data_IF_626648318531
#
_entry.id   IF_626648318531
#
_cell.length_a   1.000
_cell.length_b   1.000
_cell.length_c   1.000
_cell.angle_alpha   90.00
_cell.angle_beta   90.00
_cell.angle_gamma   90.00
#
_symmetry.space_group_name_H-M   'P 1'
#
loop_
_entity.id
_entity.type
_entity.pdbx_description
1 polymer ?
#
# COMPACT_ATOMS: atom_id res chain seq x y z
N UNK A 1 -0.52 12.39 -13.04
CA UNK A 1 -0.54 12.54 -14.57
C UNK A 1 -1.06 11.50 -15.68
N UNK A 2 -0.93 9.92 -15.14
CA UNK A 2 -1.47 9.27 -16.05
C UNK A 2 -3.25 8.42 -15.16
N UNK A 3 -3.87 9.10 -15.35
CA UNK A 3 -5.24 8.30 -14.12
C UNK A 3 -5.57 7.25 -14.72
N UNK A 4 -5.50 7.15 -15.87
CA UNK A 4 -5.90 5.45 -16.45
C UNK A 4 -5.58 4.42 -15.71
N UNK A 5 -4.12 4.61 -15.57
CA UNK A 5 -3.17 3.25 -14.61
C UNK A 5 -4.20 3.15 -13.06
N UNK A 6 -4.44 4.35 -12.49
CA UNK A 6 -4.94 4.41 -11.19
C UNK A 6 -6.64 4.05 -11.52
N UNK A 7 -7.49 3.91 -12.47
CA UNK A 7 -8.91 4.00 -12.71
C UNK A 7 -8.85 2.74 -13.02
N UNK A 8 -7.95 1.99 -13.62
CA UNK A 8 -7.87 0.36 -14.00
C UNK A 8 -7.48 -0.41 -12.79
N UNK A 9 -7.02 0.05 -11.83
CA UNK A 9 -6.81 -0.70 -10.61
C UNK A 9 -7.94 -0.50 -9.62
N UNK A 10 -8.70 0.33 -9.41
CA UNK A 10 -9.89 0.37 -8.86
C UNK A 10 -10.79 -0.13 -9.56
N UNK A 11 -11.14 -0.33 -10.42
CA UNK A 11 -12.03 -0.96 -11.22
C UNK A 11 -11.72 -2.25 -11.32
N UNK A 12 -10.91 -3.04 -10.65
CA UNK A 12 -10.75 -4.67 -10.65
C UNK A 12 -10.52 -5.21 -8.91
N UNK A 13 -10.60 -6.59 -8.58
CA UNK A 13 -10.74 -7.22 -7.61
C UNK A 13 -11.23 -6.21 -6.22
N UNK A 14 -11.01 -6.65 -5.12
CA UNK A 14 -11.21 -5.77 -3.98
C UNK A 14 -11.25 -4.33 -3.54
N UNK A 15 -10.95 -3.73 -4.64
CA UNK A 15 -10.77 -2.29 -4.81
C UNK A 15 -12.33 -1.97 -5.37
N UNK A 16 -12.90 -2.84 -6.82
CA UNK A 16 -14.20 -2.66 -7.17
C UNK A 16 -15.15 -2.90 -6.07
N UNK A 17 -15.00 -4.04 -5.22
CA UNK A 17 -15.81 -4.65 -4.42
C UNK A 17 -16.02 -3.38 -3.34
N UNK A 18 -14.75 -3.34 -2.80
CA UNK A 18 -14.57 -1.81 -1.92
C UNK A 18 -15.68 -0.92 -2.30
N UNK A 19 -15.19 0.11 -3.54
CA UNK A 19 -16.33 1.03 -4.53
C UNK A 19 -17.81 0.44 -4.33
N UNK A 20 -18.22 -0.48 -4.90
CA UNK A 20 -19.30 -0.64 -5.04
C UNK A 20 -20.71 -0.94 -4.17
N UNK A 21 -19.81 -1.87 -3.16
CA UNK A 21 -20.76 -2.16 -1.93
C UNK A 21 -20.69 -0.30 -0.86
N UNK A 22 -19.35 0.80 -1.58
CA UNK A 22 -20.22 2.13 -0.69
C UNK A 22 -18.97 1.84 0.53
N UNK A 23 -18.11 1.21 0.94
CA UNK A 23 -17.00 1.20 1.60
C UNK A 23 -16.08 2.27 1.61
N UNK A 24 -15.59 2.19 -0.05
CA UNK A 24 -14.52 3.19 0.14
C UNK A 24 -15.06 4.23 -1.26
N UNK A 25 -14.72 5.19 -1.15
CA UNK A 25 -14.96 6.36 -2.60
C UNK A 25 -13.82 6.70 -2.92
N UNK A 26 -13.61 6.46 -4.20
CA UNK A 26 -12.50 6.77 -5.03
C UNK A 26 -12.74 8.35 -6.15
N UNK A 27 -11.67 9.32 -6.06
CA UNK A 27 -11.58 10.02 -6.64
C UNK A 27 -10.47 10.39 -7.34
N UNK A 28 -10.36 10.25 -8.43
CA UNK A 28 -9.16 10.49 -9.41
C UNK A 28 -9.23 11.75 -9.96
N UNK A 29 -8.39 12.57 -9.87
CA UNK A 29 -7.99 13.66 -10.73
C UNK A 29 -6.80 13.49 -11.32
N UNK A 30 -7.26 14.25 -12.75
CA UNK A 30 -6.11 14.62 -14.20
C UNK A 30 -5.48 15.64 -13.39
N UNK A 31 -4.63 15.96 -13.50
CA UNK A 31 -3.27 17.08 -13.06
C UNK A 31 -3.74 17.86 -14.44
N UNK A 32 -3.20 17.02 -15.48
CA UNK A 32 -3.33 17.99 -17.22
C UNK A 32 -4.68 19.04 -16.66
N UNK A 33 -5.98 18.71 -16.08
CA UNK A 33 -6.41 19.92 -16.27
C UNK A 33 -6.43 21.15 -15.68
N UNK A 34 -5.50 21.02 -14.62
CA UNK A 34 -5.08 22.23 -14.23
C UNK A 34 -3.54 22.63 -14.77
N UNK A 35 -3.14 22.07 -16.17
CA UNK A 35 -1.81 22.12 -16.84
C UNK A 35 -1.99 23.87 -17.09
N UNK A 36 -0.89 24.58 -17.68
CA UNK A 36 -0.80 25.46 -18.41
C UNK A 36 -0.85 25.49 -19.50
N UNK A 37 -1.50 26.63 -20.48
CA UNK A 37 -1.67 26.87 -22.05
C UNK A 37 -1.96 25.35 -22.40
N UNK A 38 -2.20 26.32 -23.77
CA UNK A 38 -3.27 25.10 -24.89
C UNK A 38 -2.46 23.79 -24.89
N UNK A 39 -1.30 23.32 -24.47
CA UNK A 39 -0.71 21.72 -24.35
C UNK A 39 -0.76 21.48 -23.08
N UNK A 40 -1.57 22.40 -21.96
CA UNK A 40 -1.77 21.58 -20.44
C UNK A 40 -0.48 21.29 -19.68
N UNK A 41 0.38 21.95 -20.20
CA UNK A 41 1.87 21.52 -19.55
C UNK A 41 1.48 21.53 -17.82
N UNK A 42 2.52 20.54 -17.11
CA UNK A 42 2.20 20.00 -16.10
C UNK A 42 3.70 20.14 -15.37
N UNK A 43 4.91 20.31 -15.85
CA UNK A 43 5.98 19.93 -15.59
C UNK A 43 6.73 21.15 -16.53
N UNK A 44 8.31 21.42 -15.37
CA UNK A 44 9.50 22.98 -16.14
C UNK A 44 10.76 22.19 -15.59
N UNK A 45 11.65 22.51 -16.34
CA UNK A 45 12.69 22.23 -15.72
C UNK A 45 13.21 22.67 -14.39
N UNK A 46 13.94 22.30 -13.50
CA UNK A 46 13.94 22.47 -12.34
C UNK A 46 15.26 23.67 -12.25
N UNK A 47 14.93 24.65 -11.06
CA UNK A 47 15.55 25.95 -11.13
C UNK A 47 17.10 25.38 -10.43
N UNK A 48 18.46 25.99 -10.75
CA UNK A 48 19.32 25.44 -10.77
C UNK A 48 20.15 24.33 -11.90
N UNK A 49 19.09 24.12 -12.39
CA UNK A 49 19.84 23.24 -14.03
C UNK A 49 19.46 21.77 -13.50
N UNK A 50 19.93 21.00 -14.68
CA UNK A 50 20.33 19.83 -14.62
C UNK A 50 19.24 19.09 -15.19
N UNK A 51 19.50 17.74 -15.92
CA UNK A 51 18.47 16.87 -16.76
C UNK A 51 17.51 16.23 -15.71
N UNK A 52 16.26 16.58 -16.70
CA UNK A 52 14.72 16.27 -16.26
C UNK A 52 14.04 17.26 -15.75
N UNK A 53 12.86 16.90 -15.64
CA UNK A 53 11.36 17.83 -15.42
C UNK A 53 11.20 17.90 -13.75
N UNK A 54 10.53 18.71 -13.78
CA UNK A 54 9.63 18.40 -12.32
C UNK A 54 8.17 18.84 -12.53
N UNK A 55 7.02 18.34 -11.71
CA UNK A 55 6.13 18.77 -11.64
C UNK A 55 5.84 20.35 -10.91
N UNK A 56 5.05 21.42 -11.36
CA UNK A 56 5.25 22.21 -11.19
C UNK A 56 4.07 22.67 -10.20
N UNK A 57 4.73 23.82 -9.62
CA UNK A 57 3.62 23.59 -7.86
C UNK A 57 2.39 24.46 -7.96
N UNK A 58 2.35 25.27 -9.28
CA UNK A 58 0.85 26.02 -9.41
C UNK A 58 -0.37 24.71 -9.90
N UNK A 59 -0.02 23.69 -10.85
CA UNK A 59 -1.09 22.66 -11.44
C UNK A 59 -1.07 21.79 -10.41
N UNK A 60 -0.14 21.44 -9.72
CA UNK A 60 -0.26 20.71 -8.23
C UNK A 60 -1.42 21.51 -6.99
N UNK A 61 -0.99 22.61 -6.56
CA UNK A 61 -1.59 23.20 -5.71
C UNK A 61 -3.47 23.34 -5.88
N UNK A 62 -3.32 23.68 -6.68
CA UNK A 62 -4.86 23.33 -7.78
C UNK A 62 -5.34 22.05 -8.10
N UNK A 63 -4.70 21.49 -7.88
CA UNK A 63 -5.09 19.38 -7.98
C UNK A 63 -5.51 19.40 -6.41
N UNK A 64 -4.65 20.16 -5.87
CA UNK A 64 -4.61 19.27 -4.64
C UNK A 64 -5.43 19.89 -3.67
N UNK A 65 -6.22 21.04 -4.08
CA UNK A 65 -6.79 21.75 -3.41
C UNK A 65 -8.82 21.15 -3.64
N UNK A 66 -8.57 21.39 -5.32
CA UNK A 66 -10.04 20.63 -5.47
C UNK A 66 -9.76 18.93 -4.88
N UNK A 67 -8.68 18.37 -5.14
CA UNK A 67 -9.06 16.60 -4.02
C UNK A 67 -9.23 17.13 -2.42
N UNK A 68 -8.80 17.95 -1.97
CA UNK A 68 -9.30 18.64 -0.45
C UNK A 68 -11.20 18.56 0.01
N UNK A 69 -11.27 19.74 -1.24
CA UNK A 69 -12.75 20.17 -1.87
C UNK A 69 -13.87 18.80 -1.67
N UNK A 70 -12.99 17.89 -2.80
CA UNK A 70 -14.14 16.28 -2.95
C UNK A 70 -13.91 15.32 -1.41
N UNK A 71 -12.95 15.46 -0.68
CA UNK A 71 -13.01 14.46 0.40
C UNK A 71 -13.84 15.69 1.62
N UNK A 72 -14.41 16.44 1.38
CA UNK A 72 -14.55 17.47 2.54
C UNK A 72 -13.67 18.25 3.36
N UNK A 73 -12.55 18.32 3.33
CA UNK A 73 -12.10 19.82 3.80
C UNK A 73 -10.51 19.35 4.35
N UNK A 74 -9.54 19.71 4.51
CA UNK A 74 -8.36 19.46 4.95
C UNK A 74 -8.30 18.90 6.27
N UNK A 75 -8.72 19.43 7.10
CA UNK A 75 -9.17 19.15 9.05
C UNK A 75 -9.37 17.39 8.85
N UNK A 76 -8.37 16.61 9.74
CA UNK A 76 -8.20 14.77 9.57
C UNK A 76 -8.25 14.52 7.84
N UNK A 77 -7.48 15.08 6.96
CA UNK A 77 -7.24 14.35 5.80
C UNK A 77 -5.39 13.96 5.91
N UNK A 78 -4.97 12.77 5.23
CA UNK A 78 -3.85 12.31 5.46
C UNK A 78 -3.69 12.79 3.56
N UNK A 79 -2.38 13.82 3.41
CA UNK A 79 -1.87 14.51 2.13
C UNK A 79 -0.50 13.22 2.29
N UNK A 80 -0.91 12.30 1.30
CA UNK A 80 0.60 11.56 1.05
C UNK A 80 1.28 11.70 -0.22
N UNK A 81 2.36 11.76 0.05
CA UNK A 81 3.06 11.27 -1.15
C UNK A 81 4.15 10.19 -1.24
N UNK A 82 3.97 9.01 -1.98
CA UNK A 82 5.15 8.03 -2.40
C UNK A 82 6.55 8.79 -2.72
N UNK A 83 7.54 8.77 -1.64
CA UNK A 83 8.81 9.14 -2.02
C UNK A 83 9.81 8.15 -1.61
N UNK A 84 11.11 8.42 -2.31
CA UNK A 84 12.09 7.38 -1.72
C UNK A 84 12.63 7.87 -0.41
N UNK A 85 12.44 9.40 -0.03
CA UNK A 85 13.06 9.69 1.52
C UNK A 85 12.12 9.31 2.56
N UNK A 86 10.59 8.56 2.29
CA UNK A 86 9.30 8.83 3.16
C UNK A 86 10.00 7.34 3.85
N UNK A 87 8.95 7.90 5.27
CA UNK A 87 9.21 6.30 6.04
C UNK A 87 8.94 5.34 5.09
N UNK A 88 9.41 3.87 5.54
CA UNK A 88 9.30 2.36 4.70
C UNK A 88 7.65 1.82 5.45
N UNK A 89 7.31 2.20 3.82
CA UNK A 89 5.96 1.24 4.49
C UNK A 89 5.55 0.18 4.63
N UNK A 90 4.86 -0.80 5.62
CA UNK A 90 5.35 -1.70 6.26
C UNK A 90 3.68 -2.24 6.53
N UNK A 91 3.22 -3.67 7.07
CA UNK A 91 1.87 -4.02 7.38
C UNK A 91 1.30 -3.17 8.64
N UNK A 92 2.62 -2.76 9.81
CA UNK A 92 1.78 -2.00 10.80
C UNK A 92 1.27 -0.67 10.53
N UNK A 93 2.18 -0.19 9.30
CA UNK A 93 1.70 1.21 9.11
C UNK A 93 0.66 1.12 8.31
N UNK A 94 0.40 0.00 7.39
CA UNK A 94 -0.99 -0.33 6.44
C UNK A 94 -2.01 -0.46 7.25
N UNK A 95 -2.04 -0.68 8.44
CA UNK A 95 -2.79 -1.48 9.18
C UNK A 95 -3.01 0.06 10.25
N UNK A 96 -2.16 1.15 10.52
CA UNK A 96 -2.84 2.32 11.07
C UNK A 96 -3.18 2.90 9.66
N UNK A 97 -3.17 3.15 8.57
CA UNK A 97 -3.69 3.82 7.45
C UNK A 97 -4.94 3.51 6.96
N UNK A 98 -5.35 2.32 7.43
CA UNK A 98 -6.67 1.74 7.26
C UNK A 98 -7.66 2.08 8.04
N UNK A 99 -7.69 3.16 9.09
CA UNK A 99 -8.20 3.53 9.86
C UNK A 99 -8.67 4.92 9.47
N UNK A 100 -8.37 5.58 8.90
CA UNK A 100 -7.72 7.51 8.27
C UNK A 100 -9.28 7.31 7.48
N UNK A 101 -10.17 8.24 7.73
CA UNK A 101 -11.41 8.50 6.97
C UNK A 101 -11.09 9.03 5.33
N UNK A 102 -9.93 9.98 6.07
CA UNK A 102 -9.77 10.80 4.88
C UNK A 102 -8.31 10.22 3.75
N UNK A 103 -7.77 10.24 2.62
CA UNK A 103 -6.22 9.82 1.69
C UNK A 103 -6.56 11.00 0.91
N UNK A 104 -5.42 11.38 0.29
CA UNK A 104 -5.24 11.99 -0.84
C UNK A 104 -3.60 11.11 -1.10
N UNK A 105 -3.08 10.55 -2.18
CA UNK A 105 -2.21 10.68 -2.84
C UNK A 105 -1.96 11.67 -3.78
N UNK A 106 -0.74 12.01 -3.69
CA UNK A 106 -0.34 12.70 -4.79
C UNK A 106 0.73 11.85 -5.51
N UNK A 107 0.37 11.92 -6.93
CA UNK A 107 1.60 10.70 -7.56
C UNK A 107 2.32 11.76 -8.59
N UNK A 108 3.87 11.15 -7.55
CA UNK A 108 4.88 12.26 -8.31
C UNK A 108 5.16 11.93 -10.39
N UNK A 109 6.00 12.56 -10.52
CA UNK A 109 6.48 12.20 -11.93
C UNK A 109 7.98 12.48 -12.40
N UNK A 110 8.40 12.34 -13.14
CA UNK A 110 9.97 12.92 -13.29
C UNK A 110 10.85 12.79 -12.26
N UNK A 111 11.52 13.97 -12.25
CA UNK A 111 12.79 13.61 -10.74
C UNK A 111 11.67 14.49 -9.68
N UNK A 112 10.38 14.53 -9.96
CA UNK A 112 9.79 14.92 -8.58
C UNK A 112 8.84 15.78 -8.72
N UNK A 113 8.41 16.44 -7.82
CA UNK A 113 7.97 17.74 -8.01
C UNK A 113 8.12 19.04 -7.36
N UNK A 114 7.64 19.86 -6.94
CA UNK A 114 7.88 21.37 -6.82
C UNK A 114 8.05 20.97 -4.65
N UNK A 115 9.31 21.65 -4.31
CA UNK A 115 9.65 21.14 -2.77
C UNK A 115 8.39 21.98 -1.64
N UNK A 116 8.01 23.20 -2.61
CA UNK A 116 7.11 24.29 -1.77
C UNK A 116 5.61 23.53 -1.87
N UNK A 117 5.19 22.62 -2.47
CA UNK A 117 4.45 21.33 -2.22
C UNK A 117 4.11 20.52 -1.49
N UNK A 118 5.18 19.82 -1.14
CA UNK A 118 5.74 19.25 -0.14
C UNK A 118 5.74 19.44 1.23
N UNK A 119 6.42 20.99 1.36
CA UNK A 119 6.39 21.93 2.33
C UNK A 119 4.94 22.13 3.10
N UNK A 120 3.92 22.64 2.06
CA UNK A 120 2.68 23.11 1.99
C UNK A 120 1.76 21.87 2.61
N UNK A 121 1.35 21.24 1.66
CA UNK A 121 0.20 19.91 2.07
C UNK A 121 0.64 19.19 2.29
N UNK A 122 1.70 18.12 1.86
CA UNK A 122 2.12 16.39 2.24
C UNK A 122 2.29 16.67 4.23
N UNK A 123 1.52 15.71 4.31
CA UNK A 123 1.50 15.34 5.70
C UNK A 123 2.63 14.01 5.83
N UNK A 124 2.46 13.01 4.58
CA UNK A 124 3.18 11.56 5.06
C UNK A 124 3.65 11.19 3.95
N UNK A 125 4.76 11.31 3.82
CA UNK A 125 6.16 10.87 2.83
C UNK A 125 6.36 9.11 3.27
N UNK A 126 5.76 8.21 2.07
CA UNK A 126 6.07 6.88 2.52
C UNK A 126 6.70 6.42 0.97
N UNK A 127 7.71 5.59 1.68
CA UNK A 127 8.80 4.53 0.63
C UNK A 127 8.28 3.39 0.44
N UNK A 128 8.35 2.55 -0.58
CA UNK A 128 8.30 1.56 -0.69
C UNK A 128 9.51 0.34 -0.82
N UNK A 129 10.37 0.96 -0.61
CA UNK A 129 12.01 0.27 -0.94
C UNK A 129 12.96 1.25 -1.27
N UNK A 130 14.53 0.70 -1.27
CA UNK A 130 15.37 1.21 -1.99
C UNK A 130 15.38 1.09 -3.48
N UNK A 131 14.43 2.00 -4.42
CA UNK A 131 14.43 1.51 -5.36
C UNK A 131 13.70 2.50 -5.76
N UNK A 132 14.22 3.30 -7.79
CA UNK A 132 13.35 3.96 -8.51
C UNK A 132 12.60 3.52 -8.96
N UNK A 133 11.19 3.92 -9.17
CA UNK A 133 10.18 3.83 -10.39
C UNK A 133 10.00 4.74 -11.39
N UNK A 134 9.43 4.55 -12.20
CA UNK A 134 8.91 5.78 -13.77
C UNK A 134 7.84 6.85 -13.17
N UNK A 135 7.02 6.50 -12.00
CA UNK A 135 5.77 7.45 -12.19
C UNK A 135 5.15 6.84 -10.57
N UNK A 136 4.51 7.68 -9.64
CA UNK A 136 4.15 7.55 -8.41
C UNK A 136 2.92 7.23 -8.50
N UNK A 137 2.38 6.79 -9.29
CA UNK A 137 1.19 6.00 -9.69
C UNK A 137 1.21 4.38 -9.00
N UNK A 138 2.08 3.69 -9.47
CA UNK A 138 3.00 2.16 -9.03
C UNK A 138 2.73 2.46 -7.39
N UNK A 139 3.85 3.16 -6.42
CA UNK A 139 3.50 2.70 -5.06
C UNK A 139 2.23 3.39 -4.45
N UNK A 140 1.64 4.46 -4.87
CA UNK A 140 0.22 4.31 -4.60
C UNK A 140 -0.84 3.93 -4.53
N UNK A 141 -0.48 3.07 -5.92
CA UNK A 141 -1.50 2.15 -5.68
C UNK A 141 -1.34 0.45 -4.71
N UNK A 142 0.11 0.22 -4.56
CA UNK A 142 0.78 -0.16 -3.87
C UNK A 142 0.34 -0.67 -2.36
N UNK A 143 0.76 1.28 -1.86
CA UNK A 143 -0.27 1.76 -0.76
C UNK A 143 -1.29 1.63 -0.62
N UNK A 144 -1.99 2.09 -1.60
CA UNK A 144 -3.81 1.81 -1.67
C UNK A 144 -4.08 0.41 -1.35
N UNK A 145 -4.12 -0.56 -2.36
CA UNK A 145 -4.19 -1.86 -2.25
C UNK A 145 -4.26 -2.23 -0.94
N UNK A 146 -2.57 -2.51 0.03
CA UNK A 146 -2.52 -2.64 0.94
C UNK A 146 -3.78 -2.59 2.58
N UNK A 147 -3.45 -0.69 2.18
CA UNK A 147 -4.49 -0.33 3.23
C UNK A 147 -5.93 -0.70 3.44
N UNK A 148 -6.78 -0.36 2.12
CA UNK A 148 -7.79 -1.08 1.72
C UNK A 148 -8.13 -2.28 1.99
N UNK A 149 -7.86 -3.46 1.75
CA UNK A 149 -7.95 -4.80 2.22
C UNK A 149 -8.05 -4.57 3.35
N UNK A 150 -7.28 -4.05 4.49
CA UNK A 150 -7.44 -3.81 6.19
C UNK A 150 -9.10 -3.70 6.24
N UNK A 151 -9.42 -2.85 5.53
CA UNK A 151 -10.77 -1.82 6.03
C UNK A 151 -12.17 -3.00 6.54
N UNK A 152 -13.23 -3.46 7.14
CA UNK A 152 -13.81 -4.19 7.52
C UNK A 152 -14.79 -4.20 6.61
N UNK A 153 -15.26 -5.28 6.01
CA UNK A 153 -16.13 -5.24 4.93
C UNK A 153 -15.35 -5.68 3.37
N UNK A 154 -14.22 -5.47 3.17
CA UNK A 154 -13.68 -5.49 2.25
C UNK A 154 -13.23 -6.95 1.76
N UNK A 155 -12.75 -7.74 2.15
CA UNK A 155 -12.46 -8.82 2.84
C UNK A 155 -13.33 -9.92 3.19
N UNK A 156 -13.82 -10.94 2.85
CA UNK A 156 -14.95 -11.90 3.23
C UNK A 156 -14.97 -12.36 4.42
N UNK A 157 -13.72 -12.02 4.61
CA UNK A 157 -13.45 -12.54 6.60
C UNK A 157 -12.19 -11.94 6.70
N UNK A 158 -12.14 -10.90 7.97
CA UNK A 158 -10.72 -9.94 8.27
C UNK A 158 -9.79 -11.28 8.69
N UNK A 159 -10.01 -12.49 9.15
CA UNK A 159 -9.59 -13.30 10.07
C UNK A 159 -8.23 -13.65 8.54
N UNK A 160 -8.72 -13.84 7.21
CA UNK A 160 -7.55 -14.08 6.38
C UNK A 160 -6.28 -13.16 6.30
N UNK A 161 -6.75 -11.84 6.45
CA UNK A 161 -5.61 -11.01 6.64
C UNK A 161 -4.62 -10.95 7.79
N UNK A 162 -5.60 -11.36 9.20
CA UNK A 162 -4.89 -11.01 10.10
C UNK A 162 -3.68 -12.77 10.27
N UNK A 163 -4.28 -13.37 9.40
CA UNK A 163 -3.46 -14.63 9.36
C UNK A 163 -2.72 -14.92 7.83
N UNK A 164 -2.25 -13.91 7.08
CA UNK A 164 -1.80 -13.71 6.31
C UNK A 164 0.08 -13.73 7.01
N UNK A 165 1.21 -13.50 5.96
CA UNK A 165 2.27 -12.69 6.31
C UNK A 165 2.22 -11.32 7.50
N UNK A 166 3.20 -11.54 7.88
CA UNK A 166 3.72 -10.24 8.90
C UNK A 166 2.39 -9.99 10.08
N UNK A 167 1.43 -9.61 10.02
CA UNK A 167 0.88 -9.97 11.68
C UNK A 167 1.00 -11.04 12.85
N UNK A 168 1.68 -10.14 13.85
CA UNK A 168 2.45 -10.99 14.94
C UNK A 168 3.61 -11.15 14.68
N UNK A 169 4.73 -10.46 13.36
CA UNK A 169 5.78 -10.73 12.97
C UNK A 169 6.52 -11.78 12.29
N UNK A 170 5.13 -12.81 12.05
CA UNK A 170 5.90 -14.05 11.37
C UNK A 170 5.46 -13.89 10.02
N UNK A 171 6.10 -14.91 9.07
CA UNK A 171 5.74 -15.07 7.72
C UNK A 171 4.45 -16.07 8.03
N UNK A 172 3.49 -16.37 7.02
CA UNK A 172 2.51 -17.33 7.13
C UNK A 172 3.31 -18.57 6.49
N UNK A 173 2.24 -19.85 6.97
CA UNK A 173 2.54 -21.27 6.62
C UNK A 173 2.59 -21.92 5.52
N UNK A 174 3.16 -22.56 4.75
CA UNK A 174 2.62 -23.53 3.06
C UNK A 174 1.70 -23.84 3.28
N UNK A 175 1.20 -23.16 2.29
CA UNK A 175 -0.51 -23.69 1.46
C UNK A 175 -0.70 -24.86 0.81
N UNK A 176 -1.34 -26.10 1.05
CA UNK A 176 -1.32 -27.37 -0.02
C UNK A 176 -3.02 -26.94 -0.20
N UNK A 177 -3.13 -27.33 -1.93
CA UNK A 177 -4.33 -27.18 -2.49
C UNK A 177 -4.61 -28.88 -3.23
N UNK A 178 -5.79 -29.13 -3.92
CA UNK A 178 -5.76 -30.49 -4.62
C UNK A 178 -4.85 -30.58 -6.02
N UNK A 179 -4.36 -31.69 -6.37
CA UNK A 179 -4.94 -33.08 -5.60
C UNK A 179 -3.96 -33.18 -4.36
N UNK A 180 -3.97 -34.06 -3.76
CA UNK A 180 -3.56 -34.59 -2.60
C UNK A 180 -1.93 -34.79 -2.57
N UNK A 181 -1.17 -35.49 -4.16
CA UNK A 181 -0.45 -35.87 -4.50
C UNK A 181 0.00 -34.83 -5.81
N UNK A 182 1.39 -35.06 -5.74
CA UNK A 182 1.98 -34.12 -6.81
C UNK A 182 3.04 -34.27 -7.03
N UNK A 183 3.49 -35.15 -7.95
CA UNK A 183 5.07 -35.23 -8.52
C UNK A 183 5.50 -36.09 -7.11
N UNK A 184 4.65 -37.29 -6.80
CA UNK A 184 5.28 -38.07 -5.95
C UNK A 184 5.32 -36.94 -4.56
N UNK A 185 4.75 -35.93 -4.57
CA UNK A 185 5.29 -35.12 -2.70
C UNK A 185 3.82 -35.04 -2.73
N UNK A 186 3.53 -35.85 -1.23
CA UNK A 186 2.10 -35.70 -0.65
C UNK A 186 1.92 -34.38 0.32
N UNK A 187 0.74 -33.90 0.44
CA UNK A 187 0.70 -32.70 0.96
C UNK A 187 0.29 -33.45 2.48
N UNK A 188 0.89 -32.63 3.73
CA UNK A 188 1.22 -33.49 4.90
C UNK A 188 -0.31 -34.27 6.05
N UNK A 189 0.07 -35.16 6.34
CA UNK A 189 -1.20 -35.90 6.84
C UNK A 189 -1.63 -35.04 7.62
N UNK A 190 -0.83 -34.34 8.76
CA UNK A 190 -1.81 -33.84 9.84
C UNK A 190 -2.34 -32.33 8.97
N UNK A 191 -2.90 -32.35 7.80
CA UNK A 191 -3.83 -31.29 7.43
C UNK A 191 -4.85 -31.89 6.74
N UNK A 192 -4.78 -33.61 7.02
CA UNK A 192 -5.86 -34.67 6.10
C UNK A 192 -6.53 -34.85 7.44
N UNK A 193 -6.18 -34.59 8.47
CA UNK A 193 -6.56 -35.33 9.89
C UNK A 193 -8.03 -34.87 10.68
N UNK A 194 -8.71 -33.48 10.23
CA UNK A 194 -9.59 -33.30 10.76
C UNK A 194 -9.45 -32.88 12.55
N UNK A 195 -8.20 -33.12 12.92
CA UNK A 195 -8.09 -32.30 14.18
C UNK A 195 -7.02 -30.81 14.63
N UNK A 196 -8.25 -29.97 14.56
CA UNK A 196 -8.18 -28.18 14.20
C UNK A 196 -6.81 -28.26 15.35
N UNK A 197 -6.82 -28.61 16.80
CA UNK A 197 -5.43 -28.24 18.04
C UNK A 197 -4.03 -28.51 17.22
N UNK A 198 -4.09 -29.99 16.60
CA UNK A 198 -2.76 -30.52 15.43
C UNK A 198 -2.84 -30.04 14.50
N UNK A 199 -3.66 -29.47 13.57
CA UNK A 199 -3.03 -28.17 12.40
C UNK A 199 -2.92 -27.14 13.16
N UNK A 200 -3.61 -26.55 14.05
CA UNK A 200 -3.16 -24.97 14.35
C UNK A 200 -1.86 -25.25 15.19
N UNK A 201 -1.20 -26.49 15.72
CA UNK A 201 0.23 -26.46 16.43
C UNK A 201 1.00 -26.50 15.29
N UNK A 202 0.59 -27.34 14.18
CA UNK A 202 1.84 -27.29 13.00
C UNK A 202 1.45 -26.26 11.79
N UNK A 203 0.53 -25.27 12.10
CA UNK A 203 0.80 -24.09 11.57
C UNK A 203 1.85 -23.16 12.13
N UNK A 204 1.76 -22.97 13.08
CA UNK A 204 2.27 -22.19 13.79
C UNK A 204 3.94 -22.72 13.72
N UNK A 205 4.13 -24.02 14.05
CA UNK A 205 5.42 -24.49 13.68
C UNK A 205 6.27 -23.90 12.66
N UNK A 206 5.61 -24.12 11.51
CA UNK A 206 5.45 -24.22 10.33
C UNK A 206 5.91 -22.50 9.79
N UNK A 207 5.23 -21.19 10.71
CA UNK A 207 5.34 -20.00 10.60
C UNK A 207 6.75 -19.25 11.20
N UNK A 208 6.79 -20.37 12.11
CA UNK A 208 8.09 -20.27 12.90
C UNK A 208 9.59 -20.24 12.11
N UNK A 209 9.19 -21.97 11.85
CA UNK A 209 10.87 -21.90 10.64
C UNK A 209 10.59 -21.44 9.82
N UNK A 210 9.42 -21.15 8.58
CA UNK A 210 9.85 -20.27 7.57
C UNK A 210 9.97 -18.97 7.79
N UNK A 211 9.97 -17.94 8.99
CA UNK A 211 10.14 -16.65 9.50
C UNK A 211 11.76 -17.46 9.69
N UNK A 212 11.98 -17.70 10.71
CA UNK A 212 13.42 -18.43 10.83
C UNK A 212 14.16 -18.35 9.96
N UNK A 213 13.87 -19.38 9.00
CA UNK A 213 15.08 -19.69 7.68
C UNK A 213 15.25 -18.37 6.29
N UNK A 214 14.18 -17.93 6.30
CA UNK A 214 13.72 -16.75 5.00
C UNK A 214 13.50 -15.55 5.43
N UNK A 215 13.59 -15.11 6.81
CA UNK A 215 13.76 -13.85 6.91
C UNK A 215 14.06 -13.76 8.87
N UNK A 216 15.31 -14.22 8.90
CA UNK A 216 16.06 -13.46 9.79
C UNK A 216 16.00 -12.52 10.81
N UNK A 217 15.61 -11.28 10.19
CA UNK A 217 15.27 -9.85 10.48
C UNK A 217 14.33 -10.13 11.06
N UNK A 218 13.38 -10.94 10.57
CA UNK A 218 11.38 -10.69 11.30
C UNK A 218 11.86 -11.60 12.37
N UNK A 219 12.70 -12.80 12.46
CA UNK A 219 12.77 -13.60 13.49
C UNK A 219 13.23 -13.14 14.77
N UNK A 220 14.11 -12.48 14.70
CA UNK A 220 15.08 -11.46 15.89
C UNK A 220 13.93 -10.65 16.43
N UNK A 221 13.12 -9.96 15.52
CA UNK A 221 12.19 -8.60 15.80
C UNK A 221 10.91 -9.65 17.01
N UNK A 222 10.23 -11.03 16.29
CA UNK A 222 9.57 -11.44 17.13
C UNK A 222 9.73 -12.13 18.30
N UNK A 223 10.99 -12.80 18.70
CA UNK A 223 11.87 -13.04 19.79
C UNK A 223 11.96 -12.06 20.88
N UNK A 224 12.24 -11.37 20.11
CA UNK A 224 12.07 -10.06 21.03
C UNK A 224 11.08 -9.32 21.68
N UNK A 225 10.16 -9.61 20.68
CA UNK A 225 8.78 -9.13 21.51
C UNK A 225 8.29 -10.02 22.28
N UNK A 226 8.14 -11.17 21.81
CA UNK A 226 7.91 -12.51 22.71
C UNK A 226 8.38 -12.41 24.18
N UNK A 227 9.74 -12.24 24.24
CA UNK A 227 10.73 -11.93 25.38
C UNK A 227 10.20 -10.53 25.95
N UNK A 228 9.66 -9.67 25.72
CA UNK A 228 8.90 -8.39 26.82
C UNK A 228 7.82 -8.87 27.27
N UNK A 229 7.38 -9.93 26.77
CA UNK A 229 5.19 -9.60 26.83
C UNK A 229 5.30 -11.48 27.39
N UNK A 230 6.30 -12.31 28.10
CA UNK A 230 6.40 -13.23 28.43
C UNK A 230 6.89 -13.11 29.91
#
# INVERSE_FOLDING_TARGET
PVPGTIETLIENSILRKARTEGIVQFHVIDLRDFGKGNYRQIDDKPFGGGDGMILMAEPLSQAIEMAIGKVGGLEGTHIVFPSPSGQIWSQDVATECSQLERVIFICGHYKGIDERIIEKYVTHEYSIGDFVLTSGEVPAMLILDSMVRLIPGVLNSIESALTDSFPHGLLDHPHYTQPRIVDDVAVPDVLLSGHHAKIQKWKKEKREERTQKKRPDLWKKYLSEKNRNG
#
